data_IF_274120073035
#
_entry.id   IF_274120073035
#
_cell.length_a   1.000
_cell.length_b   1.000
_cell.length_c   1.000
_cell.angle_alpha   90.00
_cell.angle_beta   90.00
_cell.angle_gamma   90.00
#
_symmetry.space_group_name_H-M   'P 1'
#
loop_
_entity.id
_entity.type
_entity.pdbx_description
1 polymer ?
#
# COMPACT_ATOMS: atom_id res chain seq x y z
N UNK A 1 11.50 4.86 -51.58
CA UNK A 1 12.67 5.44 -50.44
C UNK A 1 11.75 5.96 -49.79
N UNK A 2 12.28 6.11 -48.48
CA UNK A 2 12.02 7.44 -47.46
C UNK A 2 11.26 8.56 -47.36
N UNK A 3 10.18 8.99 -46.90
CA UNK A 3 10.72 9.16 -44.96
C UNK A 3 9.29 9.59 -44.86
N UNK A 4 8.77 8.88 -43.21
CA UNK A 4 9.15 8.90 -42.02
C UNK A 4 8.50 10.74 -41.76
N UNK A 5 8.05 11.34 -40.72
CA UNK A 5 7.53 10.76 -39.48
C UNK A 5 5.88 11.09 -38.87
N UNK A 6 5.85 11.02 -37.92
CA UNK A 6 4.78 11.87 -36.37
C UNK A 6 3.68 11.12 -36.66
N UNK A 7 2.88 10.74 -35.88
CA UNK A 7 2.91 11.30 -34.26
C UNK A 7 2.43 9.82 -33.09
N UNK A 8 3.70 9.45 -32.80
CA UNK A 8 3.03 8.81 -31.54
C UNK A 8 3.15 9.53 -30.10
N UNK A 9 1.93 10.17 -29.90
CA UNK A 9 2.06 10.61 -28.62
C UNK A 9 1.48 9.92 -27.71
N UNK A 10 2.47 9.17 -27.09
CA UNK A 10 2.47 8.42 -26.20
C UNK A 10 2.74 9.50 -24.87
N UNK A 11 1.92 9.95 -24.11
CA UNK A 11 1.47 10.73 -23.13
C UNK A 11 2.41 9.94 -22.02
N UNK A 12 3.18 9.83 -20.99
CA UNK A 12 3.62 9.53 -20.30
C UNK A 12 2.55 9.91 -19.07
N UNK A 13 2.49 8.49 -18.98
CA UNK A 13 0.83 8.49 -17.80
C UNK A 13 2.06 8.45 -16.37
N UNK A 14 1.93 9.57 -15.59
CA UNK A 14 2.85 10.10 -14.33
C UNK A 14 2.37 9.08 -13.58
N UNK A 15 2.70 7.73 -13.34
CA UNK A 15 2.97 6.97 -12.23
C UNK A 15 3.57 7.40 -11.05
N UNK A 16 2.28 8.26 -10.54
CA UNK A 16 2.75 9.05 -8.99
C UNK A 16 3.41 7.87 -8.58
N UNK A 17 4.39 6.81 -8.50
CA UNK A 17 4.85 6.58 -7.44
C UNK A 17 5.22 7.40 -6.12
N UNK A 18 4.14 7.47 -5.25
CA UNK A 18 4.48 8.92 -4.32
C UNK A 18 5.29 7.45 -3.38
N UNK A 19 6.42 7.85 -3.09
CA UNK A 19 7.58 7.36 -2.04
C UNK A 19 6.67 7.78 -0.52
N UNK A 20 6.11 6.47 -0.16
CA UNK A 20 5.12 6.39 1.01
C UNK A 20 5.83 6.73 2.15
N UNK A 21 6.08 7.74 2.49
CA UNK A 21 6.63 8.66 3.93
C UNK A 21 6.24 7.45 5.07
N UNK A 22 7.40 6.74 5.23
CA UNK A 22 7.23 5.41 6.37
C UNK A 22 7.33 6.01 7.86
N UNK A 23 7.48 7.65 8.17
CA UNK A 23 7.79 8.46 8.94
C UNK A 23 6.54 8.93 10.06
N UNK A 24 6.03 9.35 8.57
CA UNK A 24 4.52 9.71 8.91
C UNK A 24 3.57 8.31 8.74
N UNK A 25 3.82 7.05 8.85
CA UNK A 25 2.59 6.16 8.68
C UNK A 25 2.08 5.61 10.42
N UNK A 26 0.93 6.30 9.82
CA UNK A 26 0.22 6.24 11.27
C UNK A 26 -1.40 5.70 10.69
N UNK A 27 -2.11 4.46 11.69
CA UNK A 27 -3.27 4.15 11.57
C UNK A 27 -3.97 4.45 13.02
N UNK A 28 -4.79 5.16 12.66
CA UNK A 28 -5.05 5.15 14.23
C UNK A 28 -4.01 6.11 15.63
N UNK A 29 -3.90 5.08 16.67
CA UNK A 29 -2.95 5.94 17.52
C UNK A 29 -1.74 4.74 17.27
N UNK A 30 -1.51 3.78 15.92
CA UNK A 30 -0.68 3.33 15.73
C UNK A 30 0.24 3.79 14.31
N UNK A 31 1.55 3.99 15.23
CA UNK A 31 2.79 4.12 13.92
C UNK A 31 3.25 2.68 13.49
N UNK A 32 3.03 2.56 12.18
CA UNK A 32 3.31 1.41 11.59
C UNK A 32 5.10 1.55 11.07
N UNK A 33 5.90 0.35 11.35
CA UNK A 33 6.82 0.13 11.24
C UNK A 33 7.30 -1.84 10.70
N UNK A 34 8.33 -1.78 10.87
CA UNK A 34 8.80 -3.07 10.26
C UNK A 34 8.34 -4.07 11.39
N UNK A 35 7.94 -3.81 12.45
CA UNK A 35 7.84 -4.82 13.27
C UNK A 35 6.55 -5.08 13.99
N UNK A 36 5.71 -3.98 13.54
CA UNK A 36 4.01 -3.99 13.07
C UNK A 36 3.36 -5.02 12.70
N UNK A 37 2.78 -5.55 13.34
CA UNK A 37 1.78 -6.70 13.15
C UNK A 37 0.58 -6.92 12.27
N UNK A 38 -0.04 -8.45 11.80
CA UNK A 38 -1.05 -7.90 11.27
C UNK A 38 -1.95 -7.40 12.45
N UNK A 39 -2.13 -8.49 13.20
CA UNK A 39 -3.23 -8.16 14.36
C UNK A 39 -3.19 -7.07 14.91
N UNK A 40 -1.84 -5.95 15.00
CA UNK A 40 -2.15 -4.63 15.49
C UNK A 40 -2.59 -3.63 14.33
N UNK A 41 -2.16 -4.42 12.75
CA UNK A 41 -3.25 -3.20 12.29
C UNK A 41 -4.73 -3.28 11.96
N UNK A 42 -5.06 -4.49 12.29
CA UNK A 42 -6.84 -5.04 12.72
C UNK A 42 -7.18 -4.55 13.61
N UNK A 43 -6.59 -4.30 14.63
CA UNK A 43 -7.11 -3.96 15.80
C UNK A 43 -7.44 -2.09 15.68
N UNK A 44 -6.09 -1.82 15.52
CA UNK A 44 -6.22 -0.27 15.86
C UNK A 44 -6.77 0.88 14.10
N UNK A 45 -6.28 -0.41 13.07
CA UNK A 45 -6.78 0.89 11.49
C UNK A 45 -8.14 0.54 11.18
N UNK A 46 -8.69 1.42 10.82
CA UNK A 46 -10.12 1.18 10.96
C UNK A 46 -10.58 0.49 9.01
N UNK A 47 -10.43 -0.76 9.21
CA UNK A 47 -9.86 -1.65 8.09
C UNK A 47 -11.45 -2.20 8.41
N UNK A 48 -12.67 -1.93 8.97
CA UNK A 48 -14.19 -2.55 8.98
C UNK A 48 -14.77 -1.42 8.14
N UNK A 49 -15.27 -1.61 6.56
CA UNK A 49 -16.56 -1.58 5.43
C UNK A 49 -15.47 -0.55 4.51
N UNK A 50 -14.48 0.02 4.60
CA UNK A 50 -13.84 0.94 3.77
C UNK A 50 -13.09 0.75 2.82
N UNK A 51 -11.81 -0.32 3.61
CA UNK A 51 -10.78 -0.93 3.08
C UNK A 51 -10.87 -2.83 3.38
N UNK A 52 -9.88 -2.92 2.38
CA UNK A 52 -10.00 -4.26 1.68
C UNK A 52 -8.97 -5.18 2.54
N UNK A 53 -9.37 -6.17 2.77
CA UNK A 53 -8.27 -7.35 3.12
C UNK A 53 -8.27 -8.30 1.28
N UNK A 54 -7.05 -8.48 1.45
CA UNK A 54 -7.03 -9.33 -0.26
C UNK A 54 -5.90 -10.29 -0.14
N UNK A 55 -5.89 -11.53 -0.71
CA UNK A 55 -4.39 -12.23 -0.85
C UNK A 55 -4.08 -11.81 -2.35
N UNK A 56 -3.04 -11.07 -2.81
CA UNK A 56 -2.57 -10.38 -3.75
C UNK A 56 -1.83 -11.75 -4.64
N UNK A 57 -2.31 -12.12 -5.29
CA UNK A 57 -2.02 -13.56 -6.41
C UNK A 57 -1.08 -13.04 -7.21
N UNK A 58 -0.51 -11.91 -7.40
CA UNK A 58 0.56 -11.61 -8.06
C UNK A 58 1.96 -11.76 -7.21
N UNK A 59 1.72 -11.16 -5.99
CA UNK A 59 3.13 -11.38 -4.92
C UNK A 59 3.05 -12.55 -3.51
N UNK A 60 2.35 -12.85 -4.05
CA UNK A 60 1.62 -14.09 -2.57
C UNK A 60 1.75 -13.93 -1.53
N UNK A 61 1.18 -12.36 -0.95
CA UNK A 61 1.06 -11.55 0.20
C UNK A 61 0.10 -11.46 0.43
N UNK A 62 -0.63 -11.22 1.67
CA UNK A 62 -1.83 -10.97 2.31
C UNK A 62 -1.53 -9.23 2.61
N UNK A 63 -2.43 -8.52 1.88
CA UNK A 63 -2.60 -7.14 1.66
C UNK A 63 -3.63 -6.25 2.20
N UNK A 64 -3.44 -5.47 3.43
CA UNK A 64 -4.21 -4.73 4.06
C UNK A 64 -4.23 -3.03 3.58
N UNK A 65 -5.40 -2.73 3.44
CA UNK A 65 -5.65 -1.22 2.87
C UNK A 65 -6.29 -0.65 4.17
N UNK A 66 -5.43 0.64 4.43
CA UNK A 66 -6.49 1.62 5.20
C UNK A 66 -5.61 3.16 4.79
N UNK A 67 -6.33 3.79 5.57
CA UNK A 67 -5.65 5.48 5.48
C UNK A 67 -5.02 5.65 6.35
N UNK A 68 -3.93 6.56 5.97
CA UNK A 68 -2.43 7.22 6.64
C UNK A 68 -3.86 8.43 7.82
N UNK A 69 -3.98 8.17 9.04
CA UNK A 69 -4.10 9.27 9.64
C UNK A 69 -3.57 10.11 9.97
N UNK A 70 -1.91 10.48 9.00
CA UNK A 70 -1.32 11.56 9.72
C UNK A 70 -1.65 12.57 8.34
N UNK A 71 -1.71 11.67 6.96
CA UNK A 71 -1.89 12.24 5.52
C UNK A 71 -3.19 12.54 4.93
N UNK A 72 -4.26 11.43 5.25
CA UNK A 72 -4.85 10.89 5.04
C UNK A 72 -4.84 10.20 3.60
N UNK A 73 -3.82 9.86 3.56
CA UNK A 73 -3.42 8.67 1.95
C UNK A 73 -3.56 7.71 2.28
N UNK A 74 -4.44 7.01 1.14
CA UNK A 74 -4.50 5.31 1.40
C UNK A 74 -3.44 4.62 1.27
N UNK A 75 -3.18 4.14 1.64
CA UNK A 75 -1.88 3.02 1.81
C UNK A 75 -2.38 1.04 1.96
N UNK A 76 -1.46 1.07 1.43
CA UNK A 76 -1.55 -0.90 1.58
C UNK A 76 -0.36 -1.37 1.86
N UNK A 77 -0.54 -2.25 2.72
CA UNK A 77 0.63 -2.91 3.74
C UNK A 77 0.64 -4.18 3.23
N UNK A 78 1.27 -4.87 2.95
CA UNK A 78 1.66 -6.06 2.68
C UNK A 78 1.97 -7.05 3.57
N UNK A 79 1.14 -8.31 4.06
CA UNK A 79 1.90 -9.16 4.88
C UNK A 79 2.33 -10.62 4.35
N UNK A 80 3.14 -11.22 4.63
CA UNK A 80 3.64 -12.62 4.41
C UNK A 80 2.28 -13.75 4.38
N UNK A 81 1.68 -13.76 5.23
CA UNK A 81 0.40 -14.81 5.39
C UNK A 81 -0.89 -13.66 6.28
N UNK A 82 -1.73 -14.13 6.07
CA UNK A 82 -3.28 -13.75 7.46
C UNK A 82 -2.92 -14.61 8.58
N UNK A 83 -1.52 -13.92 9.39
CA UNK A 83 -1.75 -14.91 10.48
C UNK A 83 -1.28 -13.85 11.47
N UNK A 84 -1.37 -13.40 12.65
CA UNK A 84 -1.80 -12.41 13.79
C UNK A 84 -0.41 -11.91 14.26
N UNK A 85 0.63 -12.59 13.92
CA UNK A 85 1.96 -12.33 14.09
C UNK A 85 2.85 -12.15 12.86
N UNK A 86 2.14 -12.12 11.78
CA UNK A 86 2.85 -11.99 10.55
C UNK A 86 3.39 -9.93 10.55
N UNK A 87 4.70 -9.96 10.68
CA UNK A 87 5.40 -8.48 10.53
C UNK A 87 5.07 -8.04 9.40
N UNK A 88 4.65 -6.89 9.01
CA UNK A 88 4.56 -5.93 7.92
C UNK A 88 5.64 -6.27 6.87
N UNK A 89 5.58 -6.38 5.76
CA UNK A 89 7.17 -6.57 4.82
C UNK A 89 6.98 -5.17 3.91
N UNK A 90 6.06 -4.36 3.93
CA UNK A 90 6.07 -3.45 3.16
C UNK A 90 4.50 -2.65 3.22
N UNK A 91 4.73 -1.17 2.72
CA UNK A 91 3.58 -0.28 2.47
C UNK A 91 3.83 0.35 1.75
N UNK A 92 2.90 0.95 0.50
CA UNK A 92 2.98 1.73 -0.65
C UNK A 92 1.20 2.37 -0.89
#
# INVERSE_FOLDING_TARGET
MRKLILSLLVLPCVSYAGSLDMNNLYCGDLKIDSATTLKQVEDKCQIKKEYDKTYNYELGMYEVKFVNTATNDKVRCDFPRDEPTAPVNGCR
#
